data_IF_806124065121
#
_entry.id   IF_806124065121
#
_cell.length_a   1.000
_cell.length_b   1.000
_cell.length_c   1.000
_cell.angle_alpha   90.00
_cell.angle_beta   90.00
_cell.angle_gamma   90.00
#
_symmetry.space_group_name_H-M   'P 1'
#
loop_
_entity.id
_entity.type
_entity.pdbx_description
1 polymer ?
#
# COMPACT_ATOMS: atom_id res chain seq x y z
N UNK A 1 9.62 40.98 0.55
CA UNK A 1 8.47 40.47 1.19
C UNK A 1 7.92 38.81 1.20
N UNK A 2 9.34 37.85 1.31
CA UNK A 2 9.07 36.76 1.02
C UNK A 2 8.78 35.79 2.56
N UNK A 3 9.13 36.84 3.33
CA UNK A 3 8.97 36.04 4.87
C UNK A 3 7.36 36.32 5.66
N UNK A 4 6.74 36.28 5.13
CA UNK A 4 5.52 37.25 5.53
C UNK A 4 4.84 35.93 4.97
N UNK A 5 5.04 35.49 3.17
CA UNK A 5 4.40 34.42 2.98
C UNK A 5 4.68 32.99 3.54
N UNK A 6 6.06 32.89 4.21
CA UNK A 6 5.89 31.67 4.14
C UNK A 6 5.84 31.40 5.59
N UNK A 7 5.64 32.27 6.61
CA UNK A 7 4.81 32.37 7.92
C UNK A 7 3.26 31.96 7.71
N UNK A 8 2.82 32.38 5.94
CA UNK A 8 1.27 32.66 6.00
C UNK A 8 1.26 31.24 5.35
N UNK A 9 1.91 30.33 4.80
CA UNK A 9 1.46 29.28 4.50
C UNK A 9 2.03 27.69 5.24
N UNK A 10 2.61 28.17 6.62
CA UNK A 10 3.36 27.26 7.88
C UNK A 10 1.77 27.45 8.36
N UNK A 11 1.04 28.63 8.82
CA UNK A 11 0.01 28.85 9.64
C UNK A 11 -1.48 27.87 9.40
N UNK A 12 -1.24 28.36 7.84
CA UNK A 12 -2.52 28.00 6.97
C UNK A 12 -1.97 25.86 6.82
N UNK A 13 -1.03 25.90 6.49
CA UNK A 13 -0.39 24.24 7.28
C UNK A 13 -0.94 23.72 8.17
N UNK A 14 -0.77 24.29 9.95
CA UNK A 14 -1.26 23.86 10.90
C UNK A 14 -2.55 24.30 11.21
N UNK A 15 -2.94 25.01 10.59
CA UNK A 15 -4.76 25.28 10.71
C UNK A 15 -4.96 23.83 9.95
N UNK A 16 -5.05 23.14 8.86
CA UNK A 16 -5.19 22.32 8.17
C UNK A 16 -5.05 21.05 8.95
N UNK A 17 -3.40 20.68 9.55
CA UNK A 17 -3.17 19.28 9.93
C UNK A 17 -4.05 19.01 11.86
N UNK A 18 -4.23 20.35 12.27
CA UNK A 18 -5.57 20.51 13.27
C UNK A 18 -6.54 19.81 13.47
N UNK A 19 -7.44 20.90 11.74
CA UNK A 19 -8.63 20.37 11.18
C UNK A 19 -8.64 18.66 10.94
N UNK A 20 -7.67 18.45 10.33
CA UNK A 20 -7.21 16.88 9.74
C UNK A 20 -7.09 16.28 11.05
N UNK A 21 -6.88 16.42 12.35
CA UNK A 21 -6.76 15.31 13.33
C UNK A 21 -8.19 15.36 13.99
N UNK A 22 -8.92 16.59 14.42
CA UNK A 22 -10.12 16.97 14.72
C UNK A 22 -11.22 16.28 13.71
N UNK A 23 -10.95 15.99 12.54
CA UNK A 23 -11.96 15.11 11.77
C UNK A 23 -11.05 13.67 12.15
N UNK A 24 -10.10 13.10 12.78
CA UNK A 24 -10.05 11.87 13.06
C UNK A 24 -9.07 11.23 11.72
N UNK A 25 -8.28 12.40 11.04
CA UNK A 25 -7.59 11.45 9.72
C UNK A 25 -6.14 11.70 10.38
N UNK A 26 -5.05 10.90 10.01
CA UNK A 26 -3.44 10.95 10.54
C UNK A 26 -2.91 12.17 9.44
N UNK A 27 -2.01 12.62 9.95
CA UNK A 27 -1.00 13.57 9.10
C UNK A 27 -0.34 13.21 8.52
N UNK A 28 0.51 12.27 8.70
CA UNK A 28 1.48 11.24 7.93
C UNK A 28 0.71 9.84 7.94
N UNK A 29 1.19 9.17 6.78
CA UNK A 29 0.42 7.40 6.56
C UNK A 29 1.46 6.91 5.31
N UNK A 30 2.17 5.67 5.75
CA UNK A 30 2.98 5.02 4.96
C UNK A 30 1.92 3.78 4.99
N UNK A 31 1.64 3.55 3.40
CA UNK A 31 1.41 2.35 3.15
C UNK A 31 2.63 1.59 2.39
N UNK A 32 2.52 0.11 2.71
CA UNK A 32 3.44 -0.59 1.49
C UNK A 32 2.56 -1.63 1.07
N UNK A 33 2.95 -1.55 -0.44
CA UNK A 33 2.01 -2.79 -1.21
C UNK A 33 3.34 -4.29 -1.46
N UNK A 34 3.21 -5.16 -1.56
CA UNK A 34 3.87 -5.85 -1.92
C UNK A 34 3.67 -6.16 -3.36
N UNK A 35 4.65 -6.34 -4.17
CA UNK A 35 5.17 -6.37 -5.90
C UNK A 35 4.22 -6.83 -6.55
N UNK A 36 3.23 -7.71 -5.78
CA UNK A 36 2.56 -8.80 -6.68
C UNK A 36 1.03 -7.48 -6.76
N UNK A 37 0.97 -6.62 -5.95
CA UNK A 37 -0.13 -5.50 -5.91
C UNK A 37 -0.15 -4.60 -6.81
N UNK A 38 -0.68 -4.02 -7.94
CA UNK A 38 -0.50 -3.09 -8.80
C UNK A 38 -0.56 -1.97 -8.29
N UNK A 39 0.40 -1.05 -7.39
CA UNK A 39 0.37 0.00 -7.35
C UNK A 39 -0.56 1.33 -7.35
N UNK A 40 -0.33 1.45 -9.04
CA UNK A 40 -1.33 2.28 -9.61
C UNK A 40 -2.60 2.12 -9.14
N UNK A 41 -2.75 1.11 -9.11
CA UNK A 41 -4.63 1.25 -9.10
C UNK A 41 -5.07 1.97 -7.95
N UNK A 42 -3.97 2.24 -7.34
CA UNK A 42 -4.45 2.99 -5.60
C UNK A 42 -5.02 4.36 -6.04
N UNK A 43 -3.88 4.78 -6.88
CA UNK A 43 -3.91 6.38 -7.11
C UNK A 43 -4.90 7.36 -7.08
N UNK A 44 -5.98 7.02 -7.62
CA UNK A 44 -7.49 7.32 -7.79
C UNK A 44 -8.28 7.27 -6.45
N UNK A 45 -7.67 6.42 -4.81
CA UNK A 45 -7.85 6.69 -4.11
C UNK A 45 -6.95 7.84 -3.26
N UNK A 46 -5.71 7.48 -3.37
CA UNK A 46 -5.08 8.73 -3.12
C UNK A 46 -5.61 10.60 -3.34
N UNK A 47 -5.83 10.86 -4.71
CA UNK A 47 -6.83 11.74 -4.91
C UNK A 47 -8.13 11.99 -4.17
N UNK A 48 -8.62 10.89 -3.88
CA UNK A 48 -10.07 10.75 -2.93
C UNK A 48 -9.94 11.63 -1.37
N UNK A 49 -8.65 10.86 -1.12
CA UNK A 49 -7.64 10.87 0.21
C UNK A 49 -7.40 12.72 0.40
N UNK A 50 -6.89 12.76 -0.61
CA UNK A 50 -6.28 14.40 -0.51
C UNK A 50 -7.40 15.46 -0.52
N UNK A 51 -8.75 15.31 -1.31
CA UNK A 51 -9.88 16.10 -1.62
C UNK A 51 -10.29 15.71 0.04
N UNK A 52 -10.08 14.93 0.79
CA UNK A 52 -10.47 14.55 2.11
C UNK A 52 -9.77 15.46 3.59
N UNK A 53 -8.56 14.83 3.31
CA UNK A 53 -7.42 15.28 4.60
C UNK A 53 -6.31 15.77 3.43
N UNK A 54 -5.75 16.56 4.55
CA UNK A 54 -3.88 16.68 4.04
C UNK A 54 -3.33 15.51 4.88
N UNK A 55 -3.39 14.86 4.78
CA UNK A 55 -2.52 13.61 5.09
C UNK A 55 -1.07 13.45 3.82
N UNK A 56 -0.10 13.37 4.42
CA UNK A 56 1.31 13.10 4.06
C UNK A 56 1.84 11.54 3.53
N UNK A 57 1.44 11.49 2.59
CA UNK A 57 1.68 10.05 2.41
C UNK A 57 2.51 9.18 1.68
N UNK A 58 3.21 8.66 2.15
CA UNK A 58 4.44 7.71 1.54
C UNK A 58 3.95 6.04 1.29
N UNK A 59 4.11 6.28 0.03
CA UNK A 59 3.91 5.08 -1.13
C UNK A 59 5.30 4.20 -1.34
N UNK A 60 5.33 2.86 -0.63
CA UNK A 60 6.73 1.98 -1.16
C UNK A 60 6.07 0.77 -1.03
N UNK A 61 6.95 -0.04 -2.18
CA UNK A 61 6.73 -1.10 -3.06
C UNK A 61 8.14 -1.73 -2.23
N UNK A 62 7.52 -3.33 -1.58
CA UNK A 62 8.32 -3.84 -1.44
C UNK A 62 8.18 -5.35 -2.20
N UNK A 63 9.14 -6.26 -1.84
CA UNK A 63 9.18 -7.62 -2.11
C UNK A 63 8.89 -8.74 -1.09
N UNK A 64 8.64 -10.24 -0.84
CA UNK A 64 8.05 -11.56 -0.50
C UNK A 64 7.76 -10.74 0.91
N UNK A 65 8.54 -11.14 2.36
CA UNK A 65 8.33 -10.57 3.77
C UNK A 65 8.07 -9.24 4.16
N UNK A 66 9.42 -8.20 3.32
CA UNK A 66 9.60 -7.04 3.54
C UNK A 66 8.33 -6.39 4.16
N UNK A 67 7.25 -6.08 3.03
CA UNK A 67 5.82 -5.46 3.33
C UNK A 67 5.49 -5.52 5.06
N UNK A 68 5.30 -7.58 5.21
CA UNK A 68 4.71 -7.56 6.70
C UNK A 68 6.07 -7.12 7.92
N UNK A 69 7.12 -7.25 7.44
CA UNK A 69 8.03 -6.44 8.48
C UNK A 69 7.94 -5.28 8.42
N UNK A 70 7.86 -4.80 7.94
CA UNK A 70 7.57 -3.13 7.85
C UNK A 70 6.47 -2.82 8.80
N UNK A 71 5.60 -2.97 8.64
CA UNK A 71 4.12 -3.43 10.03
C UNK A 71 4.63 -3.80 11.15
N UNK A 72 5.42 -4.79 11.18
CA UNK A 72 5.76 -5.13 12.27
C UNK A 72 6.73 -4.67 13.25
N UNK A 73 8.00 -3.57 12.76
CA UNK A 73 8.41 -2.83 13.18
C UNK A 73 8.30 -1.46 13.13
N UNK A 74 6.92 -1.30 12.66
CA UNK A 74 6.23 0.43 12.52
C UNK A 74 6.40 0.81 11.54
N UNK A 75 7.37 1.04 10.61
CA UNK A 75 7.74 1.35 9.76
C UNK A 75 7.12 1.35 8.37
N UNK A 76 5.64 1.00 8.56
CA UNK A 76 4.31 1.00 7.73
C UNK A 76 3.25 1.18 8.69
N UNK A 77 1.81 2.09 8.38
CA UNK A 77 0.98 2.00 9.11
C UNK A 77 -0.37 1.07 8.02
N UNK A 78 -0.13 0.77 6.71
CA UNK A 78 -1.56 -0.14 6.62
C UNK A 78 -0.15 -0.92 4.98
N UNK A 79 -0.27 -2.35 5.08
CA UNK A 79 0.34 -3.07 4.25
C UNK A 79 -1.02 -3.84 3.16
N UNK A 80 -0.76 -3.55 2.33
CA UNK A 80 -1.16 -4.54 1.11
C UNK A 80 -0.57 -5.59 0.81
N UNK A 81 -0.85 -6.79 0.70
CA UNK A 81 0.21 -7.83 0.27
C UNK A 81 -0.65 -9.44 0.12
N UNK A 82 -0.39 -10.26 0.05
CA UNK A 82 -0.93 -11.65 -0.06
C UNK A 82 -0.66 -12.47 1.80
N UNK A 83 -2.44 -12.76 1.48
CA UNK A 83 -2.24 -13.43 3.11
C UNK A 83 -0.79 -14.42 3.42
N UNK A 84 -0.59 -13.88 4.47
CA UNK A 84 0.97 -14.69 4.51
C UNK A 84 0.15 -15.74 6.23
N UNK A 85 -0.47 -16.66 6.19
CA UNK A 85 -1.29 -17.11 7.06
C UNK A 85 -0.51 -17.50 8.80
N UNK A 86 0.81 -17.02 8.61
CA UNK A 86 1.94 -17.30 9.82
C UNK A 86 1.79 -15.91 10.36
N UNK A 87 1.51 -14.70 10.25
CA UNK A 87 1.76 -13.47 10.92
C UNK A 87 0.77 -12.73 11.24
N UNK A 88 -0.41 -13.43 11.26
CA UNK A 88 -1.76 -13.29 12.40
C UNK A 88 -1.48 -12.87 13.61
N UNK A 89 -1.24 -11.70 14.30
CA UNK A 89 -1.21 -11.23 15.20
C UNK A 89 -2.74 -10.30 15.56
N UNK A 90 -3.28 -10.59 16.72
CA UNK A 90 -4.96 -10.02 17.32
C UNK A 90 -4.60 -8.18 17.57
N UNK A 91 -3.36 -7.98 17.12
CA UNK A 91 -3.10 -6.59 16.87
C UNK A 91 -3.02 -5.87 15.43
N UNK A 92 -3.04 -6.77 14.71
CA UNK A 92 -3.57 -6.62 13.18
C UNK A 92 -4.71 -6.53 12.83
N UNK A 93 -5.27 -5.41 12.33
CA UNK A 93 -6.28 -5.40 11.54
C UNK A 93 -6.51 -5.83 10.33
N UNK A 94 -6.65 -7.24 9.82
CA UNK A 94 -6.62 -7.57 8.17
C UNK A 94 -8.58 -7.21 7.82
N UNK A 95 -8.47 -7.29 6.18
CA UNK A 95 -9.93 -7.36 5.28
C UNK A 95 -9.09 -8.24 4.44
N UNK A 96 -9.86 -8.70 3.51
CA UNK A 96 -9.46 -9.23 2.07
C UNK A 96 -10.08 -8.48 0.99
N UNK A 97 -9.21 -7.92 0.35
CA UNK A 97 -9.11 -6.94 -0.59
C UNK A 97 -9.69 -7.41 -2.17
N UNK A 98 -8.91 -8.33 -2.43
CA UNK A 98 -9.55 -9.43 -3.80
C UNK A 98 -8.35 -10.31 -3.57
N UNK A 99 -7.97 -11.14 -4.49
CA UNK A 99 -7.85 -12.72 -5.19
C UNK A 99 -6.54 -12.69 -5.84
N UNK A 100 -5.69 -13.10 -6.19
CA UNK A 100 -5.11 -13.27 -7.10
C UNK A 100 -5.03 -14.82 -7.69
N UNK A 101 -4.82 -14.69 -9.18
CA UNK A 101 -4.82 -15.78 -10.15
C UNK A 101 -3.32 -16.06 -10.32
N UNK A 102 -2.52 -16.76 -10.11
CA UNK A 102 -1.15 -16.82 -10.72
C UNK A 102 -1.57 -18.08 -11.96
N UNK A 103 -1.06 -18.02 -13.33
CA UNK A 103 -1.11 -18.84 -13.83
C UNK A 103 0.85 -18.82 -14.50
N UNK A 104 0.99 -20.48 -14.51
CA UNK A 104 2.30 -20.59 -15.33
C UNK A 104 2.27 -19.93 -16.97
N UNK A 105 3.38 -19.10 -17.03
CA UNK A 105 3.27 -18.78 -18.53
C UNK A 105 4.84 -18.82 -18.88
N UNK A 106 4.75 -19.20 -20.41
CA UNK A 106 6.00 -19.65 -21.35
C UNK A 106 6.12 -18.58 -22.55
N UNK A 107 7.46 -19.09 -23.19
CA UNK A 107 7.01 -17.94 -24.61
C UNK A 107 6.47 -19.22 -25.15
N UNK A 108 5.81 -18.42 -26.13
CA UNK A 108 4.88 -19.62 -27.53
C UNK A 108 5.48 -20.37 -27.64
N UNK A 109 6.63 -20.47 -28.36
CA UNK A 109 7.44 -21.46 -28.70
C UNK A 109 8.46 -22.10 -27.60
N UNK A 110 8.17 -22.06 -26.75
CA UNK A 110 8.90 -23.17 -25.60
C UNK A 110 8.21 -24.37 -25.47
N UNK A 111 9.46 -25.39 -25.30
CA UNK A 111 9.12 -26.84 -25.43
C UNK A 111 8.11 -27.05 -24.12
N UNK A 112 7.92 -26.55 -23.31
CA UNK A 112 6.97 -26.95 -22.44
C UNK A 112 5.28 -26.85 -22.58
N UNK A 113 5.08 -26.50 -23.80
CA UNK A 113 4.05 -26.59 -24.25
C UNK A 113 3.86 -28.24 -25.43
N UNK A 114 4.75 -28.78 -25.48
CA UNK A 114 4.22 -29.90 -26.17
C UNK A 114 4.76 -31.57 -24.88
N UNK A 115 4.70 -30.69 -23.89
CA UNK A 115 4.92 -32.00 -22.67
C UNK A 115 3.63 -32.28 -21.98
N UNK A 116 2.89 -33.29 -21.80
CA UNK A 116 1.59 -33.97 -21.12
C UNK A 116 1.42 -33.11 -20.10
N UNK A 117 0.03 -32.52 -19.87
CA UNK A 117 -0.20 -31.84 -18.82
C UNK A 117 0.27 -32.84 -17.60
N UNK A 118 0.68 -32.71 -16.53
CA UNK A 118 1.05 -33.36 -16.04
C UNK A 118 0.01 -33.04 -14.42
N UNK A 119 -0.84 -34.08 -14.74
CA UNK A 119 -2.13 -33.72 -13.51
C UNK A 119 -2.10 -33.62 -12.14
N UNK A 120 -0.86 -34.11 -11.52
CA UNK A 120 -0.34 -33.56 -10.04
C UNK A 120 0.00 -32.29 -9.46
N UNK A 121 -0.16 -31.30 -10.23
CA UNK A 121 0.03 -29.97 -10.12
C UNK A 121 -1.20 -28.42 -9.91
N UNK A 122 -2.56 -29.46 -10.07
CA UNK A 122 -4.09 -29.09 -9.58
C UNK A 122 -4.04 -29.13 -7.92
#
# INVERSE_FOLDING_TARGET
MERGRVLLEAADKLTTDAEALARGWETHLTIVTEALVPTPAFFPLIDKLAAKANTQLAIITEVLAGAWEGLEQGRADIVIAPDMHFRSSSEINSRKLYTLMNVYVAAPDHPIHQEPENRYLK
#
